data_IF_782199858903
#
_entry.id   IF_782199858903
#
_cell.length_a   1.000
_cell.length_b   1.000
_cell.length_c   1.000
_cell.angle_alpha   90.00
_cell.angle_beta   90.00
_cell.angle_gamma   90.00
#
_symmetry.space_group_name_H-M   'P 1'
#
loop_
_entity.id
_entity.type
_entity.pdbx_description
1 polymer ?
#
# COMPACT_ATOMS: atom_id res chain seq x y z
N UNK A 1 -14.16 3.37 -14.14
CA UNK A 1 -13.45 2.85 -14.29
C UNK A 1 -12.82 2.06 -12.71
N UNK A 2 -12.93 0.63 -12.29
CA UNK A 2 -12.29 0.42 -10.67
C UNK A 2 -10.52 0.57 -11.52
N UNK A 3 -10.32 1.26 -10.81
CA UNK A 3 -8.61 1.92 -10.95
C UNK A 3 -7.93 0.57 -10.38
N UNK A 4 -7.99 -0.93 -10.99
CA UNK A 4 -7.05 -1.49 -10.47
C UNK A 4 -5.94 -1.23 -9.90
N UNK A 5 -5.21 -1.58 -8.79
CA UNK A 5 -3.87 -1.56 -8.26
C UNK A 5 -2.89 -1.76 -9.21
N UNK A 6 -2.39 -0.85 -9.61
CA UNK A 6 -0.89 -1.29 -10.73
C UNK A 6 -0.34 -2.20 -9.83
N UNK A 7 -0.09 -3.09 -11.09
CA UNK A 7 1.00 -4.48 -10.55
C UNK A 7 2.48 -4.52 -10.09
N UNK A 8 2.83 -2.89 -10.62
CA UNK A 8 3.95 -2.35 -10.11
C UNK A 8 3.93 -1.91 -8.68
N UNK A 9 2.83 -1.47 -8.73
CA UNK A 9 3.26 -0.86 -6.95
C UNK A 9 2.55 -2.24 -6.12
N UNK A 10 1.86 -3.20 -6.15
CA UNK A 10 1.87 -4.47 -5.41
C UNK A 10 3.29 -4.87 -5.60
N UNK A 11 4.19 -5.16 -6.86
CA UNK A 11 5.50 -5.87 -6.17
C UNK A 11 5.86 -4.99 -5.81
N UNK A 12 6.05 -3.68 -5.40
CA UNK A 12 7.44 -2.58 -5.09
C UNK A 12 7.04 -3.13 -3.22
N UNK A 13 5.94 -2.82 -3.18
CA UNK A 13 5.17 -3.16 -1.72
C UNK A 13 5.55 -4.62 -1.23
N UNK A 14 5.28 -5.23 -1.85
CA UNK A 14 5.85 -6.64 -1.69
C UNK A 14 7.41 -7.17 -1.41
N UNK A 15 8.40 -6.28 -2.37
CA UNK A 15 9.66 -6.34 -2.03
C UNK A 15 10.09 -5.57 -0.21
N UNK A 16 9.22 -4.15 -0.34
CA UNK A 16 9.76 -3.59 1.28
C UNK A 16 9.29 -4.69 2.44
N UNK A 17 7.57 -5.42 2.08
CA UNK A 17 6.93 -6.38 3.07
C UNK A 17 7.05 -7.21 3.24
N UNK A 18 7.48 -8.00 2.25
CA UNK A 18 7.21 -9.18 1.86
C UNK A 18 5.96 -9.69 1.70
N UNK A 19 5.56 -10.81 1.18
CA UNK A 19 4.40 -11.42 1.17
C UNK A 19 3.44 -11.22 2.09
N UNK A 20 2.24 -12.17 1.61
CA UNK A 20 1.05 -12.47 2.66
C UNK A 20 -0.44 -11.18 2.63
N UNK A 21 0.49 -10.09 1.77
CA UNK A 21 -0.64 -8.71 2.05
C UNK A 21 -1.65 -8.78 0.54
N UNK A 22 -2.83 -8.00 0.74
CA UNK A 22 -3.67 -7.57 -0.72
C UNK A 22 -3.90 -6.13 -0.27
N UNK A 23 -2.85 -5.82 -1.35
CA UNK A 23 -3.64 -3.80 -1.97
C UNK A 23 -5.03 -3.83 -2.22
N UNK A 24 -5.65 -3.07 -1.44
CA UNK A 24 -7.06 -2.96 -1.66
C UNK A 24 -7.02 -1.56 -2.49
N UNK A 25 -6.42 -0.58 -2.16
CA UNK A 25 -6.76 1.01 -3.00
C UNK A 25 -5.10 1.48 -3.45
N UNK A 26 -4.99 1.87 -4.33
CA UNK A 26 -4.09 3.40 -4.22
C UNK A 26 -4.26 4.43 -4.55
N UNK A 27 -3.58 5.21 -4.39
CA UNK A 27 -3.84 6.95 -4.90
C UNK A 27 -2.39 7.73 -4.81
N UNK A 28 -2.32 8.55 -5.74
CA UNK A 28 -0.96 9.33 -5.71
C UNK A 28 -1.42 11.01 -5.15
N UNK A 29 -0.54 11.68 -4.26
CA UNK A 29 -1.02 12.51 -3.95
C UNK A 29 0.33 13.47 -3.85
N UNK A 30 0.50 14.80 -3.95
CA UNK A 30 1.65 15.59 -4.12
C UNK A 30 2.74 14.89 -3.79
N UNK A 31 2.98 14.02 -5.18
CA UNK A 31 3.93 12.62 -5.30
C UNK A 31 4.36 11.82 -4.62
N UNK A 32 3.24 11.47 -3.40
CA UNK A 32 3.65 10.41 -2.68
C UNK A 32 2.55 9.34 -3.55
N UNK A 33 2.95 7.94 -3.70
CA UNK A 33 2.18 6.98 -3.68
C UNK A 33 1.59 6.24 -2.34
N UNK A 34 0.46 6.62 -1.87
CA UNK A 34 -0.71 5.79 -1.34
C UNK A 34 -1.10 4.31 -1.89
N UNK A 35 -0.90 3.80 -0.46
CA UNK A 35 -1.60 2.18 -0.63
C UNK A 35 -2.29 2.19 0.13
N UNK A 36 -3.51 1.47 0.21
CA UNK A 36 -4.01 0.53 1.52
C UNK A 36 -3.90 -0.84 1.72
N UNK A 37 -3.42 -1.41 2.35
CA UNK A 37 -2.99 -2.84 2.41
C UNK A 37 -3.92 -3.83 3.30
N UNK A 38 -4.43 -4.43 3.25
CA UNK A 38 -4.83 -5.77 4.21
C UNK A 38 -3.65 -6.89 4.34
N UNK A 39 -3.31 -6.75 6.00
CA UNK A 39 -2.84 -8.09 6.13
C UNK A 39 -2.99 -8.97 7.27
N UNK A 40 -3.73 -10.18 7.69
CA UNK A 40 -4.17 -10.60 8.57
C UNK A 40 -5.24 -10.20 8.97
N UNK A 41 -6.28 -9.70 8.21
CA UNK A 41 -7.61 -8.77 8.43
C UNK A 41 -7.29 -7.41 8.73
N UNK A 42 -5.81 -7.09 9.12
CA UNK A 42 -5.67 -5.45 10.00
C UNK A 42 -5.61 -4.94 8.34
N UNK A 43 -6.05 -3.57 8.41
CA UNK A 43 -6.10 -2.37 7.45
C UNK A 43 -4.44 -1.56 7.77
N UNK A 44 -3.36 -1.72 6.81
CA UNK A 44 -2.60 -0.24 7.38
C UNK A 44 -2.68 0.43 5.59
N UNK A 45 -2.18 2.22 5.66
CA UNK A 45 -1.84 2.65 4.91
C UNK A 45 -0.15 2.78 4.62
N UNK A 46 0.36 2.36 3.70
CA UNK A 46 1.74 2.51 3.33
C UNK A 46 2.21 3.70 2.10
N UNK A 47 2.59 4.10 2.23
CA UNK A 47 3.17 5.50 1.34
C UNK A 47 5.01 5.25 1.11
N UNK A 48 4.99 5.37 -0.30
CA UNK A 48 6.68 5.70 -0.63
C UNK A 48 6.45 7.02 -2.06
N UNK A 49 7.23 7.62 -1.97
CA UNK A 49 7.75 8.24 -3.05
C UNK A 49 8.10 8.28 -4.29
N UNK A 50 9.05 6.87 -4.25
CA UNK A 50 9.61 6.27 -5.29
C UNK A 50 9.48 5.09 -5.68
N UNK A 51 8.72 3.99 -4.56
CA UNK A 51 8.24 3.20 -5.27
C UNK A 51 9.41 2.04 -4.54
N UNK A 52 10.16 2.72 -3.88
CA UNK A 52 11.53 1.60 -3.70
C UNK A 52 11.64 1.54 -1.72
N UNK A 53 11.29 2.98 -1.32
CA UNK A 53 11.35 2.72 -0.03
C UNK A 53 9.45 3.14 0.47
N UNK A 54 8.87 2.04 1.06
CA UNK A 54 8.01 2.12 1.30
C UNK A 54 7.70 1.88 2.89
N UNK A 55 6.79 2.99 3.62
CA UNK A 55 6.33 3.23 4.79
C UNK A 55 5.30 3.14 5.65
N UNK A 56 5.23 2.61 6.73
CA UNK A 56 3.44 2.79 7.57
C UNK A 56 3.07 3.95 7.68
N UNK A 57 2.33 4.51 7.29
CA UNK A 57 1.31 5.68 7.81
C UNK A 57 0.55 5.73 9.20
N UNK A 58 -0.22 5.06 9.05
CA UNK A 58 -1.30 4.44 9.87
C UNK A 58 -2.34 3.05 9.89
N UNK A 59 -2.08 2.71 11.00
CA UNK A 59 -3.00 1.86 10.94
C UNK A 59 -4.21 1.67 11.30
N UNK A 60 -5.49 1.37 10.51
CA UNK A 60 -6.77 1.06 10.98
C UNK A 60 -6.73 0.09 12.00
N UNK A 61 -6.80 0.73 13.38
CA UNK A 61 -7.44 -0.06 14.86
C UNK A 61 -8.18 0.83 15.19
N UNK A 62 -9.53 0.66 14.60
CA UNK A 62 -10.96 0.83 14.70
C UNK A 62 -11.14 -0.26 15.99
N UNK A 63 -10.93 0.09 17.18
CA UNK A 63 -11.81 -0.76 18.44
C UNK A 63 -12.95 -1.21 18.71
#
# INVERSE_FOLDING_TARGET
MAAGVDPAVEKSIRASFGGGFSVRTQTELRGLTYAEIEHSGNRFVVASADALDWKFVASDRTL
#
